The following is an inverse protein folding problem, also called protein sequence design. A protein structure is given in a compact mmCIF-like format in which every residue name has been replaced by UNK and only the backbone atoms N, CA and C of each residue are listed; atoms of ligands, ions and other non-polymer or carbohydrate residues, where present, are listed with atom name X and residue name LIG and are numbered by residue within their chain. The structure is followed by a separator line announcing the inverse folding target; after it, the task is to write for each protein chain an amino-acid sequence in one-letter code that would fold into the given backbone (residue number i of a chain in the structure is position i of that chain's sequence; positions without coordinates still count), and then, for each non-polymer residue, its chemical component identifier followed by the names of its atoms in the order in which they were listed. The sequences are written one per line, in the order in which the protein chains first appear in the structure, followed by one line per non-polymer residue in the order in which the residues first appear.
data_IF_862635600676
#
_entry.id   IF_862635600676
#
_cell.length_a   1.000
_cell.length_b   1.000
_cell.length_c   1.000
_cell.angle_alpha   90.00
_cell.angle_beta   90.00
_cell.angle_gamma   90.00
#
_symmetry.space_group_name_H-M   'P 1'
#
loop_
_entity.id
_entity.type
_entity.pdbx_description
1 polymer ?
#
# COMPACT_ATOMS: atom_id res chain seq x y z
N UNK A 1 1.03 9.38 11.84
CA UNK A 1 2.26 8.58 11.36
C UNK A 1 2.83 8.48 9.91
N UNK A 2 3.64 8.58 9.19
CA UNK A 2 4.23 8.28 7.98
C UNK A 2 4.10 7.38 7.51
N UNK A 3 3.57 7.19 5.94
CA UNK A 3 3.08 6.29 5.04
C UNK A 3 3.95 6.28 4.10
N UNK A 4 5.12 5.49 3.89
CA UNK A 4 5.75 5.36 2.55
C UNK A 4 5.64 4.61 1.89
N UNK A 5 5.36 4.85 0.64
CA UNK A 5 4.91 3.90 -0.67
C UNK A 5 6.11 3.98 -1.37
N UNK A 6 6.41 2.66 -2.12
CA UNK A 6 7.26 2.25 -3.24
C UNK A 6 7.15 1.86 -4.03
N UNK A 7 7.91 1.74 -5.21
CA UNK A 7 7.03 0.69 -6.72
C UNK A 7 7.21 -0.46 -6.82
N UNK A 8 8.60 -1.20 -6.07
CA UNK A 8 8.94 -2.30 -5.91
C UNK A 8 9.86 -2.95 -4.34
N UNK A 9 9.39 -4.33 -3.74
CA UNK A 9 10.57 -4.56 -2.72
C UNK A 9 11.72 -4.82 -3.22
N UNK A 10 13.12 -4.51 -2.45
CA UNK A 10 14.34 -4.89 -2.72
C UNK A 10 15.27 -4.07 -3.80
N UNK A 11 14.82 -2.63 -3.82
CA UNK A 11 14.80 -1.39 -4.48
C UNK A 11 15.83 -0.85 -3.65
N UNK A 12 17.29 -0.11 -3.57
CA UNK A 12 17.75 0.62 -2.98
C UNK A 12 17.41 1.99 -2.31
N UNK A 13 16.18 2.61 -2.96
CA UNK A 13 15.20 3.10 -2.42
C UNK A 13 14.30 2.51 -1.09
N UNK A 14 14.05 0.76 -1.64
CA UNK A 14 13.10 0.13 -0.48
C UNK A 14 13.95 -0.19 0.90
N UNK A 15 15.26 -0.63 0.28
CA UNK A 15 16.04 -0.86 1.37
C UNK A 15 16.56 -0.13 2.56
N UNK A 16 16.54 1.59 1.97
CA UNK A 16 16.46 2.57 3.13
C UNK A 16 15.25 2.92 3.51
N UNK A 17 14.34 2.66 3.11
CA UNK A 17 13.17 2.89 3.66
C UNK A 17 12.85 2.16 4.80
N UNK A 18 13.38 0.73 4.70
CA UNK A 18 13.22 -0.31 5.94
C UNK A 18 13.91 0.01 7.07
N UNK A 19 14.76 0.88 6.99
CA UNK A 19 15.72 1.45 7.67
C UNK A 19 15.17 2.49 9.06
N UNK A 20 14.00 2.98 8.12
CA UNK A 20 13.36 4.54 8.94
C UNK A 20 11.76 3.31 9.61
N UNK A 21 11.57 2.23 9.64
CA UNK A 21 10.33 1.60 10.05
C UNK A 21 10.66 1.71 11.91
N UNK A 22 9.38 2.90 12.34
CA UNK A 22 9.70 3.06 13.94
C UNK A 22 7.82 2.30 14.07
N UNK A 23 7.65 1.69 14.94
CA UNK A 23 6.62 1.11 15.44
C UNK A 23 5.41 2.20 15.53
N UNK A 24 4.43 2.41 15.11
CA UNK A 24 3.33 3.26 14.95
C UNK A 24 3.64 4.57 15.06
N UNK A 25 5.01 4.93 14.33
CA UNK A 25 5.51 6.33 13.80
C UNK A 25 5.55 6.39 12.54
N UNK A 26 6.37 5.15 11.69
CA UNK A 26 6.66 4.68 9.56
C UNK A 26 6.25 3.56 9.83
N UNK A 27 5.32 3.57 8.50
CA UNK A 27 5.58 2.05 8.14
C UNK A 27 5.93 2.44 6.70
N UNK A 28 6.25 1.45 5.75
CA UNK A 28 6.39 0.79 4.85
C UNK A 28 5.51 0.03 3.54
N UNK A 29 4.93 0.39 2.44
CA UNK A 29 4.37 -0.63 1.93
C UNK A 29 5.28 -0.48 0.27
N UNK A 30 5.46 -1.36 -0.40
CA UNK A 30 5.87 -1.79 -1.98
C UNK A 30 5.06 -2.18 -2.56
N UNK A 31 5.29 -2.17 -3.70
CA UNK A 31 4.39 -2.35 -4.98
C UNK A 31 3.21 -1.49 -5.45
N UNK A 32 3.30 -0.56 -4.79
CA UNK A 32 2.07 0.41 -5.16
C UNK A 32 1.40 0.30 -6.27
N UNK A 33 -0.02 0.46 -6.60
CA UNK A 33 -0.48 0.76 -7.40
C UNK A 33 -1.56 1.48 -7.07
N UNK A 34 -2.80 2.04 -8.59
CA UNK A 34 -3.28 3.06 -8.87
C UNK A 34 -4.57 2.62 -7.99
N UNK A 35 -5.17 1.47 -7.32
CA UNK A 35 -6.22 1.44 -6.05
C UNK A 35 -5.99 1.91 -5.09
N UNK A 36 -4.29 1.60 -4.60
CA UNK A 36 -4.25 1.79 -3.36
C UNK A 36 -3.93 3.37 -3.32
N UNK A 37 -3.34 4.09 -4.04
CA UNK A 37 -3.33 5.75 -3.98
C UNK A 37 -4.57 5.85 -3.89
N UNK A 38 -5.23 5.49 -4.84
CA UNK A 38 -6.70 6.42 -4.64
C UNK A 38 -7.82 6.24 -3.19
N UNK A 39 -7.13 4.76 -2.72
CA UNK A 39 -7.72 4.55 -1.44
C UNK A 39 -7.22 5.65 -0.27
N UNK A 40 -5.82 5.58 -0.12
CA UNK A 40 -4.49 6.48 0.32
C UNK A 40 -5.40 8.00 0.22
N UNK A 41 -5.71 8.26 -0.86
CA UNK A 41 -6.19 9.92 -0.55
C UNK A 41 -7.43 9.91 -0.46
N UNK A 42 -8.01 9.04 0.06
CA UNK A 42 -9.68 9.53 0.20
C UNK A 42 -9.94 8.69 1.51
N UNK A 43 -9.25 8.69 2.10
CA UNK A 43 -8.91 8.20 3.92
C UNK A 43 -9.77 9.55 4.61
N UNK A 44 -10.33 9.05 5.43
CA UNK A 44 -10.82 9.49 6.57
C UNK A 44 -9.58 10.62 7.95
N UNK A 45 -9.76 11.80 7.70
CA UNK A 45 -8.60 12.16 8.79
C UNK A 45 -8.25 11.68 10.09
N UNK A 46 -9.29 10.70 10.84
CA UNK A 46 -9.16 10.18 11.51
C UNK A 46 -8.81 8.46 11.58
N UNK A 47 -8.06 8.14 10.28
CA UNK A 47 -7.40 6.85 10.38
C UNK A 47 -6.12 6.61 10.86
N UNK A 48 -6.02 5.68 11.70
CA UNK A 48 -4.72 5.13 12.32
C UNK A 48 -3.65 5.04 10.91
N UNK A 49 -2.55 4.60 11.16
CA UNK A 49 -1.70 4.31 10.16
C UNK A 49 -1.22 3.13 10.23
N UNK A 50 -1.79 2.13 10.83
CA UNK A 50 -2.07 0.51 10.95
C UNK A 50 -3.21 0.47 10.14
N UNK A 51 -4.38 1.01 9.98
CA UNK A 51 -6.11 1.03 9.50
C UNK A 51 -5.24 1.74 7.95
N UNK A 52 -4.81 2.52 7.80
CA UNK A 52 -4.51 3.28 6.61
C UNK A 52 -3.43 2.26 5.57
N UNK A 53 -2.41 1.27 6.33
CA UNK A 53 -1.91 0.21 5.63
C UNK A 53 -2.54 -1.21 5.12
N UNK A 54 -3.67 -1.01 5.92
CA UNK A 54 -4.41 -2.57 5.93
C UNK A 54 -5.41 -1.80 4.78
N UNK A 55 -5.97 -0.53 4.84
CA UNK A 55 -6.70 -0.34 3.91
C UNK A 55 -6.13 -0.33 2.65
N UNK A 56 -4.92 0.08 2.41
CA UNK A 56 -4.16 0.51 1.05
C UNK A 56 -4.01 -1.21 0.16
N UNK A 57 -3.25 -2.03 1.34
CA UNK A 57 -2.86 -3.60 1.17
C UNK A 57 -3.94 -3.91 0.04
N UNK A 58 -4.89 -3.94 1.21
CA UNK A 58 -6.41 -4.72 0.53
C UNK A 58 -7.15 -4.41 -0.85
N UNK A 59 -6.80 -3.13 -0.41
CA UNK A 59 -7.02 -2.16 -2.30
C UNK A 59 -6.28 -2.92 -3.25
N UNK A 60 -5.15 -2.92 -2.78
CA UNK A 60 -4.10 -3.73 -4.18
C UNK A 60 -4.06 -4.64 -4.52
N UNK A 61 -4.55 -5.46 -3.56
CA UNK A 61 -4.61 -6.88 -3.90
C UNK A 61 -6.16 -7.27 -4.30
N UNK A 62 -7.05 -6.78 -4.19
CA UNK A 62 -8.47 -6.98 -4.45
C UNK A 62 -8.70 -5.96 -5.93
N UNK A 63 -8.05 -5.60 -6.35
CA UNK A 63 -7.79 -4.93 -7.20
C UNK A 63 -6.94 -5.78 -8.67
N UNK A 64 -6.14 -6.45 -8.05
CA UNK A 64 -5.47 -7.82 -8.96
C UNK A 64 -6.60 -8.14 -9.75
N UNK A 65 -6.61 -7.85 -11.17
CA UNK A 65 -7.70 -9.10 -11.55
C UNK A 65 -7.29 -9.10 -13.05
N UNK A 66 -7.33 -11.02 -13.18
CA UNK A 66 -6.95 -11.48 -14.33
C UNK A 66 -8.38 -11.44 -15.25
N UNK A 67 -8.46 -11.00 -16.19
CA UNK A 67 -9.54 -10.87 -17.01
C UNK A 67 -9.74 -11.94 -17.55
N UNK A 68 -9.46 -12.38 -18.52
CA UNK A 68 -9.72 -13.82 -18.79
C UNK A 68 -10.42 -15.36 -17.69
N UNK A 69 -10.18 -15.05 -16.64
CA UNK A 69 -10.93 -15.52 -15.41
C UNK A 69 -12.36 -14.94 -14.81
N UNK A 70 -12.75 -13.46 -15.71
CA UNK A 70 -13.93 -12.97 -15.65
C UNK A 70 -14.98 -13.76 -16.70
N UNK A 71 -14.31 -14.07 -18.03
CA UNK A 71 -14.93 -14.64 -19.24
C UNK A 71 -15.30 -16.09 -19.38
N UNK A 72 -14.60 -16.66 -18.79
CA UNK A 72 -14.92 -18.19 -18.42
C UNK A 72 -16.32 -18.32 -17.40
N UNK A 73 -17.54 -18.81 -18.07
CA UNK A 73 -18.71 -18.96 -17.76
C UNK A 73 -18.91 -20.28 -18.51
#
# INVERSE_FOLDING_TARGET
GVLLVTDMFGGTPSNISLTFLEENKVEVISGVNLPMLIKLATLPENTTLSESVKIAEKAGRDNIIVASNLIKK
#
